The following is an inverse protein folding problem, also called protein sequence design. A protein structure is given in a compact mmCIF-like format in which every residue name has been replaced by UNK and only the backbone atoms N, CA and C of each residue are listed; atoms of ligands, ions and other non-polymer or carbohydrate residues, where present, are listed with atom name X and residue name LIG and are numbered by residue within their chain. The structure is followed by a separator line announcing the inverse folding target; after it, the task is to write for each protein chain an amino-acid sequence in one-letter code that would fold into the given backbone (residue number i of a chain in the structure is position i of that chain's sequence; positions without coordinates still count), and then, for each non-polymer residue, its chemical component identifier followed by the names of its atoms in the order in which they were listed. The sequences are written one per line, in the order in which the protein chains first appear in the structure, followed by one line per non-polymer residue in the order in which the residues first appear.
data_IF_277752498547
#
_entry.id   IF_277752498547
#
_cell.length_a   1.000
_cell.length_b   1.000
_cell.length_c   1.000
_cell.angle_alpha   90.00
_cell.angle_beta   90.00
_cell.angle_gamma   90.00
#
_symmetry.space_group_name_H-M   'P 1'
#
loop_
_entity.id
_entity.type
_entity.pdbx_description
1 polymer ?
#
# COMPACT_ATOMS: atom_id res chain seq x y z
N UNK A 1 4.91 -4.43 16.38
CA UNK A 1 4.14 -3.89 16.87
C UNK A 1 3.10 -4.31 15.88
N UNK A 2 1.99 -4.34 16.15
CA UNK A 2 0.77 -4.37 15.68
C UNK A 2 -0.50 -3.21 15.89
N UNK A 3 -0.80 -2.99 14.66
CA UNK A 3 -1.15 -1.66 15.01
C UNK A 3 -3.00 -1.65 14.37
N UNK A 4 -4.08 -1.02 15.30
CA UNK A 4 -5.45 -0.96 14.73
C UNK A 4 -5.70 -0.92 13.58
N UNK A 5 -6.63 -1.00 13.10
CA UNK A 5 -6.90 -0.75 11.81
C UNK A 5 -7.38 0.48 10.97
N UNK A 6 -7.71 1.36 12.13
CA UNK A 6 -8.61 2.71 12.28
C UNK A 6 -6.87 3.67 12.63
N UNK A 7 -5.83 3.10 12.45
CA UNK A 7 -4.55 3.74 12.88
C UNK A 7 -3.57 3.93 11.53
N UNK A 8 -3.07 5.07 11.27
CA UNK A 8 -2.71 5.00 9.68
C UNK A 8 -1.32 4.67 9.97
N UNK A 9 -0.97 4.81 11.27
CA UNK A 9 0.71 3.87 11.22
C UNK A 9 0.40 2.24 11.32
N UNK A 10 -0.52 1.70 10.88
CA UNK A 10 -0.87 0.31 10.38
C UNK A 10 -0.59 0.13 8.40
N UNK A 11 -0.59 1.19 7.99
CA UNK A 11 -0.22 1.64 6.33
C UNK A 11 1.25 1.37 6.44
N UNK A 12 1.75 2.16 6.83
CA UNK A 12 3.40 2.02 7.62
C UNK A 12 3.51 0.67 7.66
N UNK A 13 3.75 -0.08 8.75
CA UNK A 13 3.33 -1.14 9.45
C UNK A 13 3.21 -2.41 8.08
N UNK A 14 2.58 -2.01 7.46
CA UNK A 14 1.99 -3.75 6.33
C UNK A 14 3.18 -2.95 5.46
N UNK A 15 4.01 -1.93 4.80
CA UNK A 15 4.91 -1.62 3.86
C UNK A 15 6.34 -2.46 4.58
N UNK A 16 6.32 -2.29 6.15
CA UNK A 16 7.42 -3.11 6.25
C UNK A 16 7.33 -4.20 6.21
N UNK A 17 6.13 -5.17 6.92
CA UNK A 17 5.77 -6.58 6.78
C UNK A 17 5.95 -7.30 5.37
N UNK A 18 5.73 -6.53 4.54
CA UNK A 18 5.46 -7.09 3.44
C UNK A 18 7.34 -6.95 2.69
N UNK A 19 7.87 -6.16 2.72
CA UNK A 19 9.16 -5.71 2.32
C UNK A 19 10.45 -6.48 3.38
N UNK A 20 9.72 -6.97 4.55
CA UNK A 20 10.21 -8.11 5.25
C UNK A 20 10.03 -9.38 4.99
N UNK A 21 9.40 -9.36 3.75
CA UNK A 21 8.56 -10.96 3.15
C UNK A 21 7.66 -11.89 4.58
N UNK A 22 7.35 -11.00 5.72
CA UNK A 22 6.17 -11.26 5.93
C UNK A 22 5.07 -11.73 6.37
N UNK A 23 4.01 -11.03 4.97
CA UNK A 23 2.94 -11.14 4.49
C UNK A 23 3.37 -11.33 3.13
N UNK A 24 2.61 -12.02 2.07
CA UNK A 24 2.94 -11.69 0.51
C UNK A 24 1.74 -11.04 -0.15
N UNK A 25 1.87 -10.51 -1.01
CA UNK A 25 1.21 -9.89 -2.08
C UNK A 25 -0.41 -9.71 -1.46
N UNK A 26 -1.13 -11.09 -1.57
CA UNK A 26 -2.67 -10.91 -1.50
C UNK A 26 -2.80 -10.35 -0.02
N UNK A 27 -1.97 -10.61 0.98
CA UNK A 27 -2.68 -10.38 2.11
C UNK A 27 -1.89 -8.68 2.56
N UNK A 28 -1.07 -8.14 1.73
CA UNK A 28 -0.51 -7.14 1.92
C UNK A 28 -2.32 -6.42 1.06
N UNK A 29 -2.21 -6.30 0.10
CA UNK A 29 -3.45 -5.80 -0.71
C UNK A 29 -4.90 -5.76 -0.26
N UNK A 30 -5.29 -7.14 0.59
CA UNK A 30 -6.34 -6.99 0.66
C UNK A 30 -6.33 -5.89 2.36
N UNK A 31 -5.28 -6.24 3.06
CA UNK A 31 -5.23 -5.58 4.31
C UNK A 31 -4.39 -4.45 4.50
N UNK A 32 -4.20 -3.92 3.11
CA UNK A 32 -3.49 -2.34 2.94
C UNK A 32 -5.11 -1.80 2.56
N UNK A 33 -6.16 -2.22 1.89
CA UNK A 33 -7.22 -1.80 1.41
C UNK A 33 -8.38 -1.48 2.17
N UNK A 34 -8.42 -2.67 3.47
CA UNK A 34 -9.45 -3.16 4.64
C UNK A 34 -8.75 -1.74 5.44
N UNK A 35 -7.58 -1.17 5.28
CA UNK A 35 -7.36 -0.21 6.23
C UNK A 35 -7.62 1.13 5.65
N UNK A 36 -6.40 1.12 4.60
CA UNK A 36 -6.66 2.77 3.92
C UNK A 36 -8.17 3.29 3.35
N UNK A 37 -8.89 2.08 2.66
CA UNK A 37 -9.99 2.57 2.04
C UNK A 37 -11.00 2.20 2.90
N UNK A 38 -11.92 1.07 3.89
CA UNK A 38 -12.64 1.45 4.52
C UNK A 38 -12.81 1.83 5.99
N UNK A 39 -11.32 2.80 7.00
CA UNK A 39 -11.09 2.40 8.60
C UNK A 39 -10.71 3.85 7.94
N UNK A 40 -10.25 4.52 7.21
CA UNK A 40 -9.35 5.55 7.46
C UNK A 40 -10.43 6.66 6.77
N UNK A 41 -10.19 8.05 7.58
CA UNK A 41 -10.75 9.44 6.68
C UNK A 41 -9.49 9.82 6.01
N UNK A 42 -9.78 10.42 4.90
CA UNK A 42 -8.94 11.74 4.81
C UNK A 42 -8.83 12.81 5.39
N UNK A 43 -9.26 13.27 6.73
CA UNK A 43 -8.82 13.69 7.49
C UNK A 43 -7.58 13.60 8.32
N UNK A 44 -7.75 12.01 8.26
CA UNK A 44 -6.33 11.29 9.22
C UNK A 44 -4.64 11.68 8.31
N UNK A 45 -4.55 12.43 7.91
CA UNK A 45 -3.81 12.36 6.35
C UNK A 45 -3.26 13.83 6.24
N UNK A 46 -1.57 14.44 6.28
CA UNK A 46 -1.82 15.48 5.26
C UNK A 46 -1.76 14.69 3.76
N UNK A 47 -2.32 16.20 2.96
CA UNK A 47 -2.64 16.15 1.69
C UNK A 47 -1.92 15.35 1.16
N UNK A 48 -0.19 15.77 1.19
CA UNK A 48 1.05 14.78 0.26
C UNK A 48 0.91 12.91 0.93
N UNK A 49 0.64 12.95 2.16
CA UNK A 49 0.83 11.71 2.65
C UNK A 49 -0.57 10.73 1.98
N UNK A 50 -1.69 11.24 2.15
CA UNK A 50 -2.83 10.88 1.37
C UNK A 50 -2.54 10.75 -0.09
N UNK A 51 -1.65 11.60 -0.50
CA UNK A 51 -1.51 11.13 -2.18
C UNK A 51 -0.78 10.17 -2.77
N UNK A 52 0.53 9.61 -1.70
CA UNK A 52 1.39 8.92 -2.08
C UNK A 52 0.60 7.12 -1.40
N UNK A 53 -0.25 7.56 -0.40
CA UNK A 53 -1.20 6.11 0.04
C UNK A 53 -2.26 5.82 -1.49
N UNK A 54 -2.69 6.94 -1.66
CA UNK A 54 -3.80 6.99 -2.88
C UNK A 54 -3.56 6.11 -3.78
N UNK A 55 -1.66 6.90 -4.32
CA UNK A 55 -1.27 5.91 -5.50
C UNK A 55 -1.25 4.89 -5.45
N UNK A 56 -0.68 4.03 -3.84
CA UNK A 56 -0.95 2.97 -4.06
C UNK A 56 -1.92 1.89 -3.89
N UNK A 57 -3.12 2.27 -2.91
CA UNK A 57 -4.48 2.11 -3.46
C UNK A 57 -4.73 1.89 -4.70
N UNK A 58 -4.81 2.34 -5.85
CA UNK A 58 -4.92 2.21 -7.31
C UNK A 58 -4.03 1.46 -7.31
N UNK A 59 -3.07 0.92 -6.93
CA UNK A 59 -1.97 -0.14 -7.96
C UNK A 59 -2.78 -1.82 -7.08
N UNK A 60 -2.73 -1.37 -5.64
CA UNK A 60 -3.32 -2.77 -5.05
C UNK A 60 -4.49 -3.29 -5.38
N UNK A 61 -5.65 -2.42 -5.25
CA UNK A 61 -7.00 -2.42 -6.02
C UNK A 61 -6.91 -3.72 -7.35
N UNK A 62 -5.82 -3.72 -7.89
CA UNK A 62 -6.08 -4.28 -9.32
C UNK A 62 -4.89 -5.62 -9.50
N UNK A 63 -4.49 -5.82 -7.80
CA UNK A 63 -3.54 -6.86 -7.88
C UNK A 63 -4.47 -8.46 -8.16
N UNK A 64 -3.37 -8.91 -9.04
CA UNK A 64 -4.02 -10.37 -9.39
C UNK A 64 -2.85 -11.32 -9.07
N UNK A 65 -2.76 -12.16 -8.25
CA UNK A 65 -1.83 -13.31 -8.28
C UNK A 65 -1.62 -14.30 -9.66
N UNK A 66 -2.67 -13.96 -10.97
CA UNK A 66 -3.39 -15.11 -11.26
C UNK A 66 -2.66 -15.16 -12.63
N UNK A 67 -1.99 -15.90 -12.96
CA UNK A 67 -1.13 -15.26 -14.47
C UNK A 67 -2.86 -15.34 -15.96
N UNK A 68 -3.51 -15.84 -15.60
CA UNK A 68 -4.82 -15.77 -16.19
C UNK A 68 -5.87 -15.09 -16.29
N UNK A 69 -5.55 -14.68 -14.97
CA UNK A 69 -6.58 -12.80 -15.19
C UNK A 69 -5.71 -11.92 -16.04
N UNK A 70 -3.95 -11.70 -16.05
CA UNK A 70 -3.12 -10.94 -16.94
C UNK A 70 -3.24 -11.47 -18.34
N UNK A 71 -3.65 -12.61 -18.27
CA UNK A 71 -4.18 -12.83 -19.64
C UNK A 71 -5.37 -12.68 -20.65
N UNK A 72 -6.23 -12.24 -19.59
CA UNK A 72 -7.94 -11.78 -19.64
C UNK A 72 -7.69 -10.29 -20.18
N UNK A 73 -7.14 -9.48 -19.11
CA UNK A 73 -7.16 -8.26 -18.91
C UNK A 73 -5.45 -7.43 -18.63
N UNK A 74 -5.01 -6.91 -19.58
CA UNK A 74 -3.42 -6.62 -19.03
C UNK A 74 -3.91 -5.23 -18.04
N UNK A 75 -4.68 -4.99 -17.33
CA UNK A 75 -4.76 -3.94 -16.80
C UNK A 75 -4.84 -3.99 -14.99
N UNK A 76 -4.78 -5.69 -14.73
CA UNK A 76 -4.29 -6.74 -13.39
C UNK A 76 -2.79 -5.78 -13.38
N UNK A 77 -2.58 -5.63 -11.90
CA UNK A 77 -0.89 -5.20 -11.03
C UNK A 77 -0.54 -6.54 -10.98
N UNK A 78 0.73 -6.82 -11.53
CA UNK A 78 1.36 -7.80 -11.37
C UNK A 78 2.83 -7.82 -10.03
N UNK A 79 2.75 -9.13 -9.89
CA UNK A 79 3.64 -8.98 -8.25
C UNK A 79 4.68 -8.13 -8.14
N UNK A 80 5.50 -8.02 -9.48
CA UNK A 80 6.99 -7.07 -9.31
C UNK A 80 6.26 -5.52 -9.67
N UNK A 81 4.99 -5.16 -10.46
CA UNK A 81 4.35 -3.64 -10.62
C UNK A 81 4.00 -3.29 -8.95
N UNK A 82 3.33 -4.08 -8.03
CA UNK A 82 2.84 -4.01 -6.61
C UNK A 82 3.99 -3.91 -5.78
N UNK A 83 4.91 -4.56 -5.74
CA UNK A 83 6.51 -4.34 -5.46
C UNK A 83 7.21 -3.20 -5.41
N UNK A 84 6.95 -3.05 -6.73
CA UNK A 84 8.11 -1.59 -7.26
C UNK A 84 7.30 -0.12 -6.56
N UNK A 85 5.90 -0.26 -6.61
CA UNK A 85 5.27 0.87 -6.19
C UNK A 85 5.52 0.66 -4.65
N UNK A 86 5.15 -0.01 -3.88
CA UNK A 86 5.61 -0.17 -2.31
C UNK A 86 6.64 0.37 -2.03
N UNK A 87 7.94 -0.19 -2.82
CA UNK A 87 9.23 0.81 -2.68
C UNK A 87 9.21 2.16 -2.70
N UNK A 88 8.46 2.63 -4.06
CA UNK A 88 8.30 3.86 -3.97
C UNK A 88 7.82 4.92 -2.90
N UNK A 89 6.41 4.27 -2.51
CA UNK A 89 5.70 4.59 -1.50
C UNK A 89 6.43 4.89 -0.48
N UNK A 90 7.50 3.89 0.00
CA UNK A 90 8.00 4.40 1.39
C UNK A 90 9.22 5.40 1.35
N UNK A 91 9.63 5.01 -0.27
CA UNK A 91 10.79 6.16 -0.38
C UNK A 91 10.23 7.70 -0.06
N UNK A 92 9.21 7.99 -0.86
CA UNK A 92 8.35 9.31 -0.87
C UNK A 92 7.98 9.23 0.51
N UNK A 93 7.72 8.87 1.65
CA UNK A 93 6.93 8.88 2.54
C UNK A 93 8.30 8.86 3.55
N UNK A 94 9.65 8.39 3.42
CA UNK A 94 10.82 8.49 4.02
C UNK A 94 11.25 10.29 3.77
N UNK A 95 10.94 10.58 2.42
CA UNK A 95 11.60 11.95 2.18
C UNK A 95 10.81 12.72 2.79
N UNK A 96 9.13 12.61 2.88
CA UNK A 96 8.74 13.76 3.70
C UNK A 96 8.56 13.91 4.69
N UNK A 97 9.41 12.68 5.63
CA UNK A 97 9.45 12.74 6.91
C UNK A 97 11.14 13.67 7.50
N UNK A 98 11.74 13.56 5.95
CA UNK A 98 12.84 14.08 6.36
C UNK A 98 12.89 15.51 6.40
N UNK A 99 12.07 16.42 5.29
CA UNK A 99 11.18 17.88 5.11
C UNK A 99 11.04 18.00 6.36
N UNK A 100 10.12 17.33 7.42
CA UNK A 100 8.98 17.86 8.38
C UNK A 100 10.29 18.04 9.61
N UNK A 101 11.21 18.15 9.66
CA UNK A 101 12.02 18.12 10.62
C UNK A 101 12.76 19.51 10.91
#
# INVERSE_FOLDING_TARGET
MCYNINDKRRLYWLLDEYLLTKINESTFSDEFHNTFVNELDYNDFKEIEYSIFFELSNISEKFSPYEEDHKLWSGFTTVEELKKKIVETKEKLKSLNFLDK
#
